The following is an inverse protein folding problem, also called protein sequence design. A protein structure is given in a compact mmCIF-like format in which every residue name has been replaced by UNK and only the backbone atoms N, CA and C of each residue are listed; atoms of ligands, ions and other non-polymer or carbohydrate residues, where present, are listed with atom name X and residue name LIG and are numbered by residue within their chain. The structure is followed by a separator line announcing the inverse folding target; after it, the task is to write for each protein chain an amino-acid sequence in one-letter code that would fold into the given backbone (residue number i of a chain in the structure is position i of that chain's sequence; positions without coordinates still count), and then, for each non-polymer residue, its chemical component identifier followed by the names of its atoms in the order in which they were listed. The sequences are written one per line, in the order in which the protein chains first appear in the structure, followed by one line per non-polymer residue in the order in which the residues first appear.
data_IF_218150214535
#
_entry.id   IF_218150214535
#
_cell.length_a   1.000
_cell.length_b   1.000
_cell.length_c   1.000
_cell.angle_alpha   90.00
_cell.angle_beta   90.00
_cell.angle_gamma   90.00
#
_symmetry.space_group_name_H-M   'P 1'
#
loop_
_entity.id
_entity.type
_entity.pdbx_description
1 polymer ?
#
# COMPACT_ATOMS: atom_id res chain seq x y z
N UNK A 1 -8.18 2.82 -1.82
CA UNK A 1 -6.62 3.20 -2.73
C UNK A 1 -6.60 4.87 -3.11
N UNK A 2 -5.02 4.99 -3.54
CA UNK A 2 -4.76 6.16 -4.14
C UNK A 2 -4.69 5.75 -5.93
N UNK A 3 -4.34 6.85 -6.42
CA UNK A 3 -4.42 7.06 -7.92
C UNK A 3 -3.11 6.81 -8.17
N UNK A 4 -2.41 6.31 -8.85
CA UNK A 4 -0.82 6.29 -9.46
C UNK A 4 -1.00 7.18 -10.32
N UNK A 5 -2.03 7.27 -11.47
CA UNK A 5 -2.10 8.19 -12.41
C UNK A 5 -3.52 8.43 -12.74
N UNK A 6 -3.27 9.68 -13.32
CA UNK A 6 -4.85 10.31 -14.61
C UNK A 6 -5.38 9.17 -15.43
N UNK A 7 -6.79 9.53 -15.22
CA UNK A 7 -7.55 8.19 -15.76
C UNK A 7 -8.89 9.23 -16.49
N UNK A 8 -9.36 9.05 -18.00
CA UNK A 8 -10.29 9.25 -18.42
C UNK A 8 -11.34 8.16 -18.83
N UNK A 9 -12.18 8.23 -17.96
CA UNK A 9 -12.88 7.09 -18.25
C UNK A 9 -13.41 6.94 -20.01
N UNK A 10 -13.51 5.63 -20.52
CA UNK A 10 -13.79 5.13 -21.43
C UNK A 10 -15.28 4.69 -21.45
N UNK A 11 -15.92 4.49 -20.76
CA UNK A 11 -17.74 4.07 -20.41
C UNK A 11 -18.15 4.83 -19.83
N UNK A 12 -19.83 4.58 -19.93
CA UNK A 12 -20.63 5.38 -18.99
C UNK A 12 -20.91 4.08 -17.57
N UNK A 13 -19.88 3.40 -17.55
CA UNK A 13 -19.71 2.71 -15.78
C UNK A 13 -18.13 3.27 -15.37
N UNK A 14 -17.79 3.76 -16.03
CA UNK A 14 -16.62 4.06 -15.61
C UNK A 14 -16.42 5.55 -14.71
N UNK A 15 -15.36 5.77 -13.94
CA UNK A 15 -15.47 7.49 -13.61
C UNK A 15 -13.85 7.67 -14.03
N UNK A 16 -13.95 9.27 -14.33
CA UNK A 16 -12.45 10.05 -14.52
C UNK A 16 -12.11 9.91 -13.09
N UNK A 17 -10.68 10.09 -12.22
CA UNK A 17 -9.74 10.43 -11.48
C UNK A 17 -8.79 10.72 -11.83
N UNK A 18 -7.97 11.71 -10.95
CA UNK A 18 -6.28 12.14 -11.08
C UNK A 18 -5.93 11.56 -9.90
N UNK A 19 -4.19 11.43 -10.46
CA UNK A 19 -2.98 11.13 -9.42
C UNK A 19 -3.86 11.45 -8.52
N UNK A 20 -3.52 10.78 -6.96
CA UNK A 20 -3.19 11.44 -6.03
C UNK A 20 -4.93 11.05 -5.26
N UNK A 21 -6.21 11.05 -6.03
CA UNK A 21 -7.36 10.93 -5.35
C UNK A 21 -7.44 9.63 -4.73
N UNK A 22 -8.13 9.11 -3.66
CA UNK A 22 -8.65 8.37 -2.99
C UNK A 22 -9.72 7.73 -3.50
N UNK A 23 -10.13 6.85 -3.67
CA UNK A 23 -10.87 5.48 -3.79
C UNK A 23 -11.29 4.64 -2.96
N UNK A 24 -12.69 4.54 -2.42
CA UNK A 24 -12.88 3.86 -1.83
C UNK A 24 -13.26 2.21 -2.94
N UNK A 25 -12.85 1.34 -2.32
CA UNK A 25 -13.19 0.34 -3.22
C UNK A 25 -14.04 -0.42 -2.69
N UNK A 26 -15.29 -1.16 -3.14
CA UNK A 26 -16.51 -1.76 -3.45
C UNK A 26 -16.50 -2.97 -3.89
N UNK A 27 -15.89 -3.15 -4.58
CA UNK A 27 -15.61 -4.74 -5.26
C UNK A 27 -14.38 -5.13 -5.71
N UNK A 28 -13.99 -5.98 -5.97
CA UNK A 28 -12.71 -6.48 -6.69
C UNK A 28 -13.11 -7.50 -7.61
N UNK A 29 -12.41 -7.66 -9.04
CA UNK A 29 -12.32 -8.49 -10.02
C UNK A 29 -11.23 -8.87 -10.71
N UNK A 30 -10.98 -9.93 -11.14
CA UNK A 30 -10.22 -10.46 -11.95
C UNK A 30 -10.28 -9.89 -13.20
N UNK A 31 -10.83 -9.38 -13.68
CA UNK A 31 -10.22 -9.13 -15.15
C UNK A 31 -9.36 -7.80 -15.26
N UNK A 32 -9.15 -7.12 -13.78
CA UNK A 32 -8.70 -6.09 -13.86
C UNK A 32 -9.29 -4.52 -13.79
N UNK A 33 -11.14 -4.87 -13.44
CA UNK A 33 -11.45 -3.45 -13.35
C UNK A 33 -11.96 -3.93 -11.61
N UNK A 34 -12.36 -2.70 -11.23
CA UNK A 34 -12.61 -2.83 -9.89
C UNK A 34 -13.88 -1.76 -9.49
N UNK A 35 -14.89 -1.93 -8.52
CA UNK A 35 -15.89 -1.20 -8.50
C UNK A 35 -15.27 -0.49 -6.86
N UNK A 36 -15.50 0.80 -7.22
CA UNK A 36 -15.50 1.55 -5.95
C UNK A 36 -16.64 3.03 -5.92
N UNK A 37 -15.84 4.18 -5.56
CA UNK A 37 -16.55 5.59 -4.99
C UNK A 37 -15.20 6.51 -4.52
N UNK A 38 -14.80 7.14 -5.90
CA UNK A 38 -14.03 8.49 -5.51
C UNK A 38 -14.40 9.00 -4.20
N UNK A 39 -13.53 9.53 -3.33
CA UNK A 39 -13.92 10.15 -2.14
C UNK A 39 -13.97 11.51 -2.56
N UNK A 40 -13.33 12.63 -3.47
CA UNK A 40 -14.10 13.42 -3.82
C UNK A 40 -15.70 13.30 -4.16
N UNK A 41 -16.63 14.15 -3.31
CA UNK A 41 -17.86 14.09 -3.75
C UNK A 41 -18.42 15.19 -4.60
N UNK A 42 -17.55 16.37 -5.34
CA UNK A 42 -18.32 16.88 -6.12
C UNK A 42 -18.04 16.20 -7.38
N UNK A 43 -16.81 15.04 -7.31
CA UNK A 43 -16.25 14.71 -8.82
C UNK A 43 -17.03 13.15 -9.25
N UNK A 44 -17.84 12.92 -8.31
CA UNK A 44 -18.68 11.42 -8.51
C UNK A 44 -19.67 11.96 -9.37
N UNK A 45 -19.83 10.89 -10.10
CA UNK A 45 -21.04 10.88 -10.99
C UNK A 45 -22.09 9.43 -10.88
N UNK A 46 -22.97 9.83 -10.46
CA UNK A 46 -24.07 8.51 -10.34
C UNK A 46 -23.93 7.50 -11.67
N UNK A 47 -23.69 6.22 -11.07
CA UNK A 47 -23.95 5.31 -11.78
C UNK A 47 -22.47 4.88 -12.13
N UNK A 48 -21.57 5.47 -11.82
CA UNK A 48 -19.91 5.29 -12.60
C UNK A 48 -19.37 4.86 -11.45
N UNK A 49 -18.83 3.87 -11.26
CA UNK A 49 -18.18 3.21 -10.59
C UNK A 49 -17.57 2.25 -10.51
N UNK A 50 -16.62 1.77 -12.28
CA UNK A 50 -15.81 0.98 -12.34
C UNK A 50 -14.28 2.08 -12.82
N UNK A 51 -13.55 1.29 -12.14
CA UNK A 51 -12.29 1.97 -12.24
C UNK A 51 -11.11 0.88 -12.88
N UNK A 52 -9.98 1.08 -13.50
CA UNK A 52 -9.24 0.16 -13.79
C UNK A 52 -7.70 -0.03 -12.20
N UNK A 53 -7.65 -1.66 -12.15
CA UNK A 53 -6.67 -1.54 -10.80
C UNK A 53 -5.52 -1.45 -10.87
N UNK A 54 -5.03 -1.45 -11.90
CA UNK A 54 -3.44 -0.98 -12.03
C UNK A 54 -3.16 0.56 -12.25
N UNK A 55 -4.35 1.72 -12.20
CA UNK A 55 -4.23 2.84 -12.06
C UNK A 55 -4.18 2.84 -10.50
N UNK A 56 -3.98 2.43 -9.55
CA UNK A 56 -4.12 2.48 -8.28
C UNK A 56 -3.43 1.69 -7.17
N UNK A 57 -3.14 2.34 -6.00
CA UNK A 57 -2.48 1.59 -5.49
C UNK A 57 -3.02 1.42 -3.56
N UNK A 58 -3.04 0.12 -3.12
CA UNK A 58 -3.38 0.60 -1.93
C UNK A 58 -2.13 0.91 -0.84
N UNK A 59 -0.81 1.23 -1.66
CA UNK A 59 -0.33 1.70 -0.57
C UNK A 59 0.01 3.20 -0.27
N UNK A 60 -1.28 3.51 -0.48
CA UNK A 60 -1.44 5.25 -0.33
C UNK A 60 -2.94 5.55 0.82
N UNK A 61 -3.28 4.55 1.38
CA UNK A 61 -4.50 5.14 2.49
C UNK A 61 -3.87 6.04 3.09
N UNK A 62 -2.15 6.54 3.46
CA UNK A 62 -1.83 7.79 3.83
C UNK A 62 -1.03 8.34 3.38
N UNK A 63 -1.05 8.42 1.98
CA UNK A 63 -0.19 9.63 1.23
C UNK A 63 1.14 9.62 1.34
N UNK A 64 1.88 8.62 2.32
CA UNK A 64 3.12 8.83 2.67
C UNK A 64 3.74 7.28 2.91
N UNK A 65 4.97 7.29 2.97
CA UNK A 65 5.10 6.40 3.39
C UNK A 65 5.13 5.57 4.32
N UNK A 66 4.88 4.22 4.52
CA UNK A 66 3.54 3.58 5.97
C UNK A 66 5.25 3.39 6.58
N UNK A 67 5.45 4.15 8.02
CA UNK A 67 6.14 4.06 8.85
C UNK A 67 5.99 2.98 10.04
N UNK A 68 6.70 1.92 10.22
CA UNK A 68 6.71 0.97 11.53
C UNK A 68 7.41 1.10 12.63
N UNK A 69 7.38 1.00 13.81
CA UNK A 69 8.04 0.80 14.82
C UNK A 69 8.62 -0.89 15.06
N UNK A 70 9.61 -1.37 15.34
CA UNK A 70 9.67 -2.33 15.68
C UNK A 70 9.25 -2.56 17.23
N UNK A 71 8.23 -3.51 17.48
CA UNK A 71 7.97 -3.74 19.34
C UNK A 71 8.82 -4.47 20.07
N UNK A 72 9.74 -5.65 19.21
CA UNK A 72 10.79 -6.75 19.87
C UNK A 72 11.66 -6.96 18.30
N UNK A 73 12.81 -7.44 19.92
CA UNK A 73 13.87 -7.59 18.81
C UNK A 73 13.62 -8.95 17.45
N UNK A 74 14.07 -9.22 16.63
CA UNK A 74 13.26 -10.07 15.59
C UNK A 74 15.29 -10.54 14.75
N UNK A 75 14.99 -11.76 14.62
CA UNK A 75 16.68 -12.63 13.82
C UNK A 75 15.98 -13.09 13.20
N UNK A 76 16.58 -12.79 11.54
CA UNK A 76 16.20 -13.34 10.37
C UNK A 76 16.32 -14.72 10.56
N UNK A 77 15.51 -15.68 10.33
CA UNK A 77 15.46 -17.26 10.10
C UNK A 77 15.75 -17.37 8.74
N UNK A 78 15.52 -16.59 7.60
CA UNK A 78 15.89 -16.82 6.18
C UNK A 78 16.31 -15.56 5.33
N UNK A 79 17.52 -16.29 4.22
CA UNK A 79 18.31 -15.53 3.57
C UNK A 79 17.61 -13.77 2.98
N UNK A 80 16.30 -13.95 2.65
CA UNK A 80 15.46 -12.97 2.20
C UNK A 80 14.95 -12.06 3.64
N UNK A 81 14.90 -12.41 4.83
CA UNK A 81 15.06 -11.84 6.09
C UNK A 81 16.09 -10.84 6.30
N UNK A 82 15.72 -9.35 7.32
CA UNK A 82 16.16 -8.61 8.14
C UNK A 82 16.85 -8.37 9.79
N UNK A 83 17.23 -8.50 10.56
CA UNK A 83 17.88 -8.03 11.78
C UNK A 83 16.90 -6.83 11.91
N UNK A 84 16.34 -6.80 13.04
CA UNK A 84 15.76 -5.38 13.58
C UNK A 84 16.05 -5.70 15.01
N UNK A 85 15.75 -4.82 16.12
CA UNK A 85 15.52 -4.49 17.40
C UNK A 85 14.77 -3.65 17.71
N UNK A 86 14.30 -3.83 18.67
CA UNK A 86 12.73 -3.08 19.31
C UNK A 86 13.25 -1.70 19.18
N UNK A 87 12.15 -0.78 18.85
CA UNK A 87 12.18 0.72 18.14
C UNK A 87 12.53 0.74 17.18
N UNK A 88 13.48 0.14 15.95
CA UNK A 88 13.69 0.29 14.71
C UNK A 88 12.68 0.88 14.01
N UNK A 89 13.04 1.51 13.39
CA UNK A 89 11.65 2.82 12.27
C UNK A 89 11.99 1.47 10.61
N UNK A 90 11.33 1.30 10.24
CA UNK A 90 11.18 0.55 8.77
C UNK A 90 9.77 1.12 7.92
N UNK A 91 10.38 1.67 6.82
CA UNK A 91 9.64 1.93 5.84
C UNK A 91 9.24 0.68 5.17
N UNK A 92 8.10 0.55 5.26
CA UNK A 92 6.98 -0.80 4.84
C UNK A 92 6.92 -0.41 2.90
N UNK A 93 7.10 -1.47 2.50
CA UNK A 93 7.10 -1.40 0.77
C UNK A 93 6.09 -2.01 0.08
N UNK A 94 5.76 -3.07 0.45
CA UNK A 94 4.59 -4.11 0.73
C UNK A 94 3.97 -4.70 1.52
N UNK A 95 2.59 -4.84 1.70
CA UNK A 95 2.11 -5.97 2.69
C UNK A 95 1.29 -7.21 1.81
N UNK A 96 1.70 -7.94 1.76
CA UNK A 96 1.06 -9.08 1.65
C UNK A 96 -0.02 -9.90 2.17
N UNK A 97 -0.50 -10.94 2.44
CA UNK A 97 -2.00 -11.11 3.08
C UNK A 97 -1.11 -12.57 4.34
N UNK A 98 0.11 -12.80 3.87
CA UNK A 98 1.05 -13.60 4.76
C UNK A 98 1.10 -13.71 6.12
N UNK A 99 1.45 -12.29 5.94
CA UNK A 99 1.85 -11.86 7.62
C UNK A 99 2.70 -11.48 7.68
N UNK A 100 4.00 -11.42 6.07
CA UNK A 100 5.53 -11.79 5.71
C UNK A 100 5.73 -10.01 5.20
N UNK A 101 5.99 -8.77 5.77
CA UNK A 101 5.82 -7.69 5.12
C UNK A 101 7.71 -7.19 4.61
N UNK A 102 7.32 -6.67 3.29
CA UNK A 102 8.56 -5.98 2.72
C UNK A 102 8.60 -4.25 2.96
N UNK A 103 10.20 -4.34 3.17
CA UNK A 103 10.19 -2.84 4.12
C UNK A 103 11.74 -2.71 4.02
N UNK A 104 12.23 -1.44 4.57
CA UNK A 104 13.97 -0.92 4.46
C UNK A 104 13.69 -0.08 5.99
N UNK A 105 14.86 -0.95 6.78
CA UNK A 105 15.02 -0.18 8.04
C UNK A 105 15.70 0.68 7.44
N UNK A 106 15.15 2.26 8.39
CA UNK A 106 15.77 3.54 8.46
C UNK A 106 17.33 3.63 8.88
N UNK A 107 17.93 2.99 9.81
CA UNK A 107 19.50 2.76 10.34
C UNK A 107 20.26 1.82 9.12
N UNK A 108 20.53 2.94 8.18
CA UNK A 108 21.62 2.71 6.98
C UNK A 108 22.93 1.67 7.34
N UNK A 109 23.26 1.67 8.64
CA UNK A 109 24.28 1.19 8.79
C UNK A 109 24.33 -0.30 9.23
N UNK A 110 22.80 -0.22 9.52
CA UNK A 110 22.29 -2.07 9.60
C UNK A 110 21.38 -2.72 8.01
N UNK A 111 21.32 -2.12 7.40
CA UNK A 111 20.71 -2.15 5.64
C UNK A 111 21.62 -3.42 5.23
N UNK A 112 20.89 -4.24 4.96
CA UNK A 112 21.71 -5.46 4.20
C UNK A 112 21.37 -5.42 2.86
N UNK A 113 21.65 -5.60 1.80
CA UNK A 113 21.04 -5.32 0.18
C UNK A 113 20.56 -7.57 -0.11
N UNK A 114 18.93 -6.54 -0.53
CA UNK A 114 18.33 -8.23 -1.35
C UNK A 114 17.43 -8.89 0.28
N UNK A 115 18.11 -7.98 1.36
CA UNK A 115 16.91 -8.35 2.79
C UNK A 115 16.04 -7.57 2.95
N UNK A 116 14.75 -7.57 2.67
CA UNK A 116 13.46 -6.86 2.87
C UNK A 116 12.57 -7.56 3.75
N UNK A 117 12.17 -8.50 3.72
CA UNK A 117 11.64 -9.47 4.61
C UNK A 117 11.05 -9.20 5.98
N UNK A 118 10.17 -9.16 7.12
CA UNK A 118 9.81 -9.40 7.99
C UNK A 118 8.51 -9.79 8.48
N UNK A 119 8.74 -9.99 9.78
CA UNK A 119 7.07 -10.48 10.28
C UNK A 119 6.03 -9.05 10.91
N UNK A 120 4.99 -9.06 10.00
CA UNK A 120 4.11 -7.57 10.29
C UNK A 120 3.91 -7.84 11.76
N UNK A 121 3.79 -8.90 12.53
CA UNK A 121 3.26 -8.99 14.15
C UNK A 121 4.33 -8.54 14.94
N UNK A 122 5.39 -8.13 14.12
CA UNK A 122 6.49 -7.57 15.16
C UNK A 122 6.83 -5.97 15.12
N UNK A 123 5.83 -5.17 14.77
CA UNK A 123 5.74 -3.96 14.21
C UNK A 123 4.57 -3.72 14.44
N UNK A 124 4.78 -1.74 14.80
CA UNK A 124 3.30 -1.09 14.58
C UNK A 124 3.85 -0.12 14.09
N UNK A 125 2.06 0.31 13.31
CA UNK A 125 2.20 1.56 12.48
C UNK A 125 2.72 2.71 13.45
N UNK A 126 3.26 3.99 12.76
CA UNK A 126 3.88 4.98 13.17
C UNK A 126 2.40 5.95 12.68
N UNK A 127 1.86 6.48 13.51
CA UNK A 127 0.43 7.43 12.82
C UNK A 127 0.84 8.97 12.27
#
# INVERSE_FOLDING_TARGET
VTALYDYEATTDEEFDFQKGDIIAVTAVSEDGWWSGELMDNNRRVSGRHIFPSNFVSSANLDGGQMWTAALHDYKATIDAEFDFQKGDIIAVTAMPYDGWWSGELLGENRRVAGKHIFPSNFVTRIP
#
